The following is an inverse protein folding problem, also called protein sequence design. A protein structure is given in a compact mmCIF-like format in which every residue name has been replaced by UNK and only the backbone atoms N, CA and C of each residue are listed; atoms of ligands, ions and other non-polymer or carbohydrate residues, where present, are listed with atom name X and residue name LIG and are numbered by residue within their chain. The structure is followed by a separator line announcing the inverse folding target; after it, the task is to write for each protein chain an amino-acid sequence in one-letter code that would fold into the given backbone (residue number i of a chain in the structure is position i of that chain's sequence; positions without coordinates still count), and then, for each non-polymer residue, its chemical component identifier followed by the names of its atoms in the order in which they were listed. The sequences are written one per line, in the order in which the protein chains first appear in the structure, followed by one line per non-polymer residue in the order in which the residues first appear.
data_IF_549093774137
#
_entry.id   IF_549093774137
#
_cell.length_a   1.000
_cell.length_b   1.000
_cell.length_c   1.000
_cell.angle_alpha   90.00
_cell.angle_beta   90.00
_cell.angle_gamma   90.00
#
_symmetry.space_group_name_H-M   'P 1'
#
loop_
_entity.id
_entity.type
_entity.pdbx_description
1 polymer ?
#
# COMPACT_ATOMS: atom_id res chain seq x y z
N UNK A 1 49.29 2.71 10.54
CA UNK A 1 47.88 2.47 9.82
C UNK A 1 48.24 0.84 9.63
N UNK A 2 47.14 0.20 10.59
CA UNK A 2 47.38 -0.99 10.86
C UNK A 2 46.83 -1.61 10.38
N UNK A 3 46.91 -3.30 10.52
CA UNK A 3 46.04 -4.64 10.32
C UNK A 3 44.66 -4.31 10.82
N UNK A 4 44.16 -3.50 11.39
CA UNK A 4 42.28 -2.67 12.08
C UNK A 4 42.39 -2.73 11.25
N UNK A 5 42.63 -1.57 10.40
CA UNK A 5 41.48 -0.85 9.73
C UNK A 5 41.44 -1.67 7.90
N UNK A 6 41.99 -2.91 8.07
CA UNK A 6 41.53 -3.70 6.70
C UNK A 6 40.69 -5.12 7.80
N UNK A 7 40.29 -5.36 8.29
CA UNK A 7 39.53 -6.27 8.86
C UNK A 7 38.25 -5.39 9.18
N UNK A 8 38.02 -4.53 9.85
CA UNK A 8 37.22 -3.34 10.01
C UNK A 8 36.37 -3.07 9.18
N UNK A 9 37.34 -2.69 7.59
CA UNK A 9 36.40 -2.35 6.14
C UNK A 9 35.90 -3.89 6.08
N UNK A 10 36.39 -4.98 6.05
CA UNK A 10 35.84 -6.22 5.75
C UNK A 10 34.65 -6.44 6.42
N UNK A 11 34.81 -6.14 7.80
CA UNK A 11 33.53 -6.14 8.78
C UNK A 11 32.23 -5.08 7.92
N UNK A 12 32.55 -4.04 7.60
CA UNK A 12 31.49 -2.92 7.50
C UNK A 12 31.14 -3.30 6.20
N UNK A 13 31.71 -3.90 4.74
CA UNK A 13 31.19 -4.03 3.91
C UNK A 13 30.44 -5.48 3.63
N UNK A 14 31.01 -6.67 4.84
CA UNK A 14 29.92 -7.43 5.18
C UNK A 14 28.37 -7.52 5.75
N UNK A 15 28.92 -6.64 6.61
CA UNK A 15 27.73 -5.94 7.35
C UNK A 15 26.31 -5.12 6.30
N UNK A 16 27.11 -4.07 5.52
CA UNK A 16 26.35 -3.67 4.44
C UNK A 16 25.73 -4.18 3.70
N UNK A 17 26.43 -5.73 3.16
CA UNK A 17 25.86 -6.87 2.15
C UNK A 17 24.92 -7.41 2.92
N UNK A 18 25.22 -7.59 3.84
CA UNK A 18 24.01 -8.48 4.70
C UNK A 18 22.27 -7.50 4.85
N UNK A 19 22.84 -6.19 5.28
CA UNK A 19 21.80 -5.07 5.40
C UNK A 19 20.85 -4.77 4.06
N UNK A 20 21.65 -4.81 2.92
CA UNK A 20 20.89 -4.73 1.24
C UNK A 20 19.94 -6.26 1.17
N UNK A 21 20.85 -7.10 1.67
CA UNK A 21 20.13 -8.43 1.28
C UNK A 21 18.72 -8.44 2.13
N UNK A 22 18.76 -8.43 3.45
CA UNK A 22 17.80 -8.34 4.48
C UNK A 22 16.73 -6.89 3.68
N UNK A 23 16.94 -5.78 3.32
CA UNK A 23 16.15 -4.98 2.68
C UNK A 23 15.64 -5.01 1.72
N UNK A 24 16.35 -5.81 0.77
CA UNK A 24 15.82 -6.30 -0.58
C UNK A 24 14.79 -7.71 -0.44
N UNK A 25 14.69 -8.21 0.58
CA UNK A 25 14.00 -9.41 1.18
C UNK A 25 12.53 -8.74 1.42
N UNK A 26 13.06 -8.03 2.40
CA UNK A 26 11.43 -6.98 2.72
C UNK A 26 10.90 -6.16 1.69
N UNK A 27 11.82 -5.59 0.59
CA UNK A 27 10.78 -4.75 -0.39
C UNK A 27 10.25 -5.66 -1.01
N UNK A 28 10.62 -6.88 -1.78
CA UNK A 28 9.29 -8.36 -2.04
C UNK A 28 8.38 -8.54 -1.18
N UNK A 29 8.43 -8.33 0.00
CA UNK A 29 7.11 -8.70 1.31
C UNK A 29 5.96 -7.71 0.84
N UNK A 30 6.67 -6.44 0.96
CA UNK A 30 5.81 -4.99 0.88
C UNK A 30 5.03 -5.53 -0.51
N UNK A 31 6.20 -5.64 -1.64
CA UNK A 31 5.25 -5.93 -3.28
C UNK A 31 4.37 -6.46 -3.19
N UNK A 32 4.78 -7.93 -2.66
CA UNK A 32 3.42 -8.84 -2.91
C UNK A 32 2.14 -8.51 -1.83
N UNK A 33 2.50 -7.77 -0.53
CA UNK A 33 1.50 -7.56 0.19
C UNK A 33 0.74 -5.73 -0.73
N UNK A 34 1.50 -5.69 -1.22
CA UNK A 34 0.94 -4.03 -2.08
C UNK A 34 0.07 -4.73 -3.33
N UNK A 35 0.25 -5.55 -4.22
CA UNK A 35 -0.40 -6.31 -5.35
C UNK A 35 -1.28 -6.58 -4.59
N UNK A 36 -1.33 -7.67 -3.68
CA UNK A 36 -2.49 -8.06 -2.76
C UNK A 36 -4.14 -6.96 -2.54
N UNK A 37 -3.13 -6.18 -1.95
CA UNK A 37 -4.12 -4.64 -1.45
C UNK A 37 -4.66 -3.98 -2.82
N UNK A 38 -4.15 -3.88 -3.37
CA UNK A 38 -4.43 -3.44 -4.89
C UNK A 38 -5.57 -4.38 -5.78
N UNK A 39 -4.99 -5.25 -6.03
CA UNK A 39 -6.13 -6.19 -6.47
C UNK A 39 -7.57 -6.39 -5.40
N UNK A 40 -7.53 -6.43 -4.29
CA UNK A 40 -8.31 -6.07 -3.48
C UNK A 40 -9.33 -5.03 -3.78
N UNK A 41 -8.58 -3.80 -3.64
CA UNK A 41 -9.31 -2.50 -3.94
C UNK A 41 -9.60 -2.07 -5.04
N UNK A 42 -9.79 -2.68 -6.54
CA UNK A 42 -9.60 -2.90 -7.94
C UNK A 42 -11.53 -4.03 -7.59
N UNK A 43 -11.18 -4.96 -6.74
CA UNK A 43 -12.93 -5.41 -6.84
C UNK A 43 -13.52 -4.37 -6.15
N UNK A 44 -13.15 -3.94 -5.04
CA UNK A 44 -13.99 -2.89 -4.38
C UNK A 44 -14.46 -1.69 -4.84
N UNK A 45 -13.83 -1.08 -5.53
CA UNK A 45 -13.99 -0.26 -7.16
C UNK A 45 -15.14 -0.57 -7.80
N UNK A 46 -14.75 -1.38 -8.53
CA UNK A 46 -16.48 -2.00 -9.28
C UNK A 46 -17.29 -2.22 -8.35
N UNK A 47 -17.38 -3.03 -6.90
CA UNK A 47 -18.77 -2.97 -6.59
C UNK A 47 -19.31 -1.61 -5.72
N UNK A 48 -18.47 -0.21 -5.52
CA UNK A 48 -18.85 0.62 -5.07
C UNK A 48 -19.66 0.91 -6.32
N UNK A 49 -18.76 1.23 -7.74
CA UNK A 49 -19.44 1.78 -8.96
C UNK A 49 -20.50 1.38 -8.93
N UNK A 50 -21.37 0.04 -9.14
CA UNK A 50 -22.64 -0.83 -9.48
C UNK A 50 -23.37 -0.40 -8.23
N UNK A 51 -22.84 -0.27 -7.08
CA UNK A 51 -23.84 -0.19 -5.68
C UNK A 51 -24.21 1.57 -5.68
N UNK A 52 -23.32 2.73 -6.07
CA UNK A 52 -23.79 4.07 -6.86
C UNK A 52 -24.53 3.81 -7.73
N UNK A 53 -24.62 3.43 -8.53
CA UNK A 53 -25.83 3.49 -9.85
C UNK A 53 -27.11 3.09 -8.99
N UNK A 54 -26.96 1.79 -8.46
CA UNK A 54 -28.14 0.74 -7.73
C UNK A 54 -28.84 1.65 -6.95
N UNK A 55 -27.98 2.91 -5.79
CA UNK A 55 -28.32 3.69 -5.43
C UNK A 55 -29.63 4.65 -6.11
N UNK A 56 -28.73 5.54 -7.08
CA UNK A 56 -29.65 5.93 -7.37
C UNK A 56 -30.68 5.53 -8.07
N UNK A 57 -30.62 4.64 -9.31
CA UNK A 57 -32.11 3.90 -9.33
C UNK A 57 -33.27 3.94 -8.32
N UNK A 58 -32.91 3.30 -7.32
CA UNK A 58 -33.88 2.83 -6.34
C UNK A 58 -34.02 4.38 -5.49
N UNK A 59 -33.42 4.81 -5.14
CA UNK A 59 -33.69 6.64 -4.76
C UNK A 59 -34.94 6.82 -5.43
N UNK A 60 -35.59 7.17 -6.55
CA UNK A 60 -36.36 7.61 -7.11
C UNK A 60 -38.03 6.80 -6.92
N UNK A 61 -37.47 5.42 -6.13
CA UNK A 61 -38.84 4.55 -5.69
C UNK A 61 -39.22 4.50 -4.71
N UNK A 62 -37.83 5.27 -3.73
CA UNK A 62 -38.58 4.77 -2.25
C UNK A 62 -38.98 5.69 -1.42
N UNK A 63 -39.45 5.14 -0.34
CA UNK A 63 -40.15 6.25 0.56
C UNK A 63 -38.76 7.13 1.34
N UNK A 64 -39.90 8.27 1.63
CA UNK A 64 -39.31 9.30 2.32
C UNK A 64 -37.75 8.83 3.81
N UNK A 65 -38.45 7.50 4.02
CA UNK A 65 -37.73 7.34 5.64
C UNK A 65 -36.76 6.53 4.74
N UNK A 66 -36.37 5.92 3.77
CA UNK A 66 -35.81 4.58 3.64
C UNK A 66 -34.82 5.12 2.38
N UNK A 67 -35.50 6.30 1.87
CA UNK A 67 -34.02 7.61 1.10
C UNK A 67 -33.01 7.86 1.81
N UNK A 68 -33.49 7.83 3.13
CA UNK A 68 -32.29 8.90 4.32
C UNK A 68 -31.27 7.73 4.81
N UNK A 69 -32.12 6.46 4.73
CA UNK A 69 -31.11 5.39 5.31
C UNK A 69 -30.15 4.70 3.96
N UNK A 70 -31.13 4.78 2.48
CA UNK A 70 -29.47 4.85 1.15
C UNK A 70 -29.29 5.61 1.13
N UNK A 71 -29.48 6.57 1.70
CA UNK A 71 -28.24 8.37 1.11
C UNK A 71 -27.18 7.72 2.26
N UNK A 72 -27.45 7.69 3.55
CA UNK A 72 -26.57 7.41 4.56
C UNK A 72 -25.36 5.92 4.69
N UNK A 73 -26.02 4.72 3.81
CA UNK A 73 -25.65 3.78 3.42
C UNK A 73 -24.28 4.21 2.15
N UNK A 74 -24.78 5.00 1.59
CA UNK A 74 -23.90 5.67 -0.04
C UNK A 74 -22.96 6.01 0.59
N UNK A 75 -23.14 7.05 1.73
CA UNK A 75 -21.86 7.69 2.43
C UNK A 75 -20.78 7.22 3.05
N UNK A 76 -21.35 6.26 4.01
CA UNK A 76 -20.43 4.92 4.27
C UNK A 76 -19.54 4.25 3.27
N UNK A 77 -20.24 3.33 1.95
CA UNK A 77 -19.80 3.05 0.80
C UNK A 77 -18.59 3.95 0.57
N UNK A 78 -19.02 5.32 0.06
CA UNK A 78 -17.96 6.04 -0.92
C UNK A 78 -16.65 6.41 0.59
N UNK A 79 -16.85 6.23 1.97
CA UNK A 79 -15.86 6.39 2.86
C UNK A 79 -14.81 5.58 3.00
N UNK A 80 -15.26 4.13 3.17
CA UNK A 80 -14.77 2.87 2.91
C UNK A 80 -13.54 2.76 1.46
N UNK A 81 -14.30 3.14 0.40
CA UNK A 81 -13.96 3.15 -0.81
C UNK A 81 -12.51 3.99 -0.78
N UNK A 82 -12.79 5.24 -0.03
CA UNK A 82 -11.73 6.37 0.09
C UNK A 82 -10.59 5.56 0.99
N UNK A 83 -10.74 5.17 2.29
CA UNK A 83 -10.19 4.90 2.86
C UNK A 83 -9.19 3.31 2.65
N UNK A 84 -9.67 2.53 1.28
CA UNK A 84 -9.08 1.48 1.10
C UNK A 84 -7.60 2.32 0.13
N UNK A 85 -8.49 2.97 -0.77
CA UNK A 85 -7.92 3.93 -1.75
C UNK A 85 -6.37 4.07 -1.18
N UNK A 86 -6.79 4.99 -0.36
CA UNK A 86 -5.76 5.65 0.22
C UNK A 86 -4.89 4.51 1.38
N UNK A 87 -5.34 3.70 1.69
CA UNK A 87 -4.48 2.54 2.39
C UNK A 87 -3.34 1.93 1.23
N UNK A 88 -4.08 1.60 -0.10
CA UNK A 88 -3.22 1.03 -1.04
C UNK A 88 -1.99 2.61 -1.16
N UNK A 89 -2.10 3.79 -1.74
CA UNK A 89 -1.30 4.62 -1.49
C UNK A 89 -0.87 4.62 -0.63
N UNK A 90 -0.89 4.65 0.49
CA UNK A 90 0.32 4.64 1.40
C UNK A 90 1.67 3.23 1.76
N UNK A 91 0.53 2.37 1.26
CA UNK A 91 1.45 1.21 0.81
C UNK A 91 2.99 1.18 -0.24
N UNK A 92 2.22 1.76 -1.49
CA UNK A 92 2.88 2.15 -2.27
C UNK A 92 4.11 3.36 -2.20
N UNK A 93 3.32 4.23 -1.18
CA UNK A 93 4.66 4.97 -0.90
C UNK A 93 5.53 4.43 0.10
N UNK A 94 5.38 3.58 0.72
CA UNK A 94 6.39 3.11 1.65
C UNK A 94 6.96 2.16 0.86
N UNK A 95 6.59 1.34 -0.14
CA UNK A 95 7.42 0.55 -1.29
C UNK A 95 8.48 1.26 -1.60
N UNK A 96 8.06 2.44 -2.14
CA UNK A 96 8.48 3.86 -3.28
C UNK A 96 9.70 4.08 -1.79
N UNK A 97 9.64 4.14 -0.89
CA UNK A 97 10.50 4.31 -0.11
C UNK A 97 11.71 3.61 0.10
N UNK A 98 11.34 2.29 0.78
CA UNK A 98 12.22 1.22 0.89
C UNK A 98 12.96 0.78 -0.23
N UNK A 99 12.23 0.75 -1.76
CA UNK A 99 12.74 0.61 -2.78
C UNK A 99 14.18 1.80 -3.00
N UNK A 100 13.81 3.08 -2.60
CA UNK A 100 15.35 3.64 -2.84
C UNK A 100 15.93 4.00 -1.66
N UNK A 101 16.04 3.21 -0.42
CA UNK A 101 16.58 3.17 0.53
C UNK A 101 17.62 2.02 -0.05
N UNK A 102 16.99 0.76 -0.38
CA UNK A 102 17.87 -0.44 -0.93
C UNK A 102 18.98 0.12 -1.62
N UNK A 103 18.83 1.25 -2.89
CA UNK A 103 19.72 1.50 -3.94
C UNK A 103 20.68 2.48 -3.33
N UNK A 104 20.31 3.08 -2.24
CA UNK A 104 21.38 4.25 -1.73
C UNK A 104 22.50 3.63 -1.10
N UNK A 105 21.94 1.87 -0.13
CA UNK A 105 22.49 1.49 0.56
C UNK A 105 23.05 0.33 -0.27
N UNK A 106 22.87 0.06 -1.26
CA UNK A 106 23.88 -0.81 -2.12
C UNK A 106 24.90 -0.09 -3.00
N UNK A 107 24.69 1.76 -3.16
CA UNK A 107 25.25 2.23 -4.24
C UNK A 107 26.61 2.33 -2.91
N UNK A 108 26.57 2.17 -1.69
CA UNK A 108 27.46 2.43 -1.11
C UNK A 108 28.17 1.08 -1.17
N UNK A 109 28.00 -0.21 -1.48
CA UNK A 109 28.67 -1.43 -1.46
C UNK A 109 30.03 -0.90 -2.59
#
# INVERSE_FOLDING_TARGET
MGLFDKKEKSLKQEFTKKNVRLNKEAVKEIEELYDDLKSGYEGIEAVVAEFKKLSVELEQRLQDGDREKMQDLSKKVVKIDKLVRDAVRDVRDVLRNQKKRVKEAAGEI
#
